data_IF_796719458036
#
_entry.id   IF_796719458036
#
_cell.length_a   1.000
_cell.length_b   1.000
_cell.length_c   1.000
_cell.angle_alpha   90.00
_cell.angle_beta   90.00
_cell.angle_gamma   90.00
#
_symmetry.space_group_name_H-M   'P 1'
#
loop_
_entity.id
_entity.type
_entity.pdbx_description
1 polymer ?
#
# COMPACT_ATOMS: atom_id res chain seq x y z
N UNK A 1 16.41 -10.07 -17.52
CA UNK A 1 16.53 -9.68 -16.40
C UNK A 1 15.18 -9.47 -16.08
N UNK A 2 14.42 -9.85 -15.36
CA UNK A 2 13.05 -9.35 -14.87
C UNK A 2 12.94 -8.38 -13.68
N UNK A 3 13.03 -6.68 -14.64
CA UNK A 3 13.46 -5.44 -13.47
C UNK A 3 12.16 -5.64 -12.76
N UNK A 4 12.09 -6.28 -11.69
CA UNK A 4 11.33 -6.27 -10.54
C UNK A 4 11.06 -4.96 -10.60
N UNK A 5 9.87 -4.26 -10.91
CA UNK A 5 9.15 -2.88 -10.46
C UNK A 5 9.52 -2.54 -8.92
N UNK A 6 10.89 -1.52 -9.29
CA UNK A 6 10.96 -1.38 -7.76
C UNK A 6 10.16 -1.16 -6.47
N UNK A 7 9.09 -0.47 -6.77
CA UNK A 7 7.73 -0.09 -5.90
C UNK A 7 7.69 -1.29 -5.23
N UNK A 8 7.48 -2.77 -5.78
CA UNK A 8 7.41 -3.76 -5.35
C UNK A 8 7.94 -4.58 -4.92
N UNK A 9 9.21 -4.04 -5.12
CA UNK A 9 10.07 -4.48 -3.70
C UNK A 9 10.52 -3.50 -2.78
N UNK A 10 9.90 -2.42 -2.72
CA UNK A 10 9.87 -1.55 -1.40
C UNK A 10 9.00 -2.03 -0.69
N UNK A 11 7.55 -2.02 -1.45
CA UNK A 11 6.52 -2.43 -0.66
C UNK A 11 6.18 -3.53 -0.31
N UNK A 12 7.53 -5.08 -0.66
CA UNK A 12 7.92 -6.00 -0.02
C UNK A 12 8.34 -6.08 1.35
N UNK A 13 9.48 -5.02 1.21
CA UNK A 13 10.16 -4.47 2.63
C UNK A 13 9.45 -3.87 3.76
N UNK A 14 8.79 -3.03 3.09
CA UNK A 14 7.82 -2.17 4.04
C UNK A 14 6.84 -2.97 4.72
N UNK A 15 6.37 -4.39 4.29
CA UNK A 15 5.50 -5.01 4.97
C UNK A 15 5.96 -6.04 5.46
N UNK A 16 7.34 -6.65 4.87
CA UNK A 16 8.03 -7.41 6.11
C UNK A 16 8.40 -6.96 7.12
N UNK A 17 8.65 -5.61 7.79
CA UNK A 17 8.62 -4.92 8.65
C UNK A 17 7.74 -5.19 10.14
N UNK A 18 6.47 -5.46 9.75
CA UNK A 18 4.95 -5.26 10.04
C UNK A 18 4.98 -6.83 11.13
N UNK A 19 3.93 -7.00 11.73
CA UNK A 19 3.78 -7.80 12.95
C UNK A 19 3.96 -9.03 12.26
N UNK A 20 3.26 -9.52 11.18
CA UNK A 20 3.06 -10.52 10.26
C UNK A 20 4.44 -11.06 9.54
N UNK A 21 4.88 -9.64 8.76
CA UNK A 21 5.93 -9.91 7.66
C UNK A 21 5.53 -10.84 6.46
N UNK A 22 6.04 -10.42 5.32
CA UNK A 22 6.22 -10.82 3.76
C UNK A 22 7.03 -10.84 3.58
N UNK A 23 8.31 -12.02 3.42
CA UNK A 23 9.47 -12.44 3.59
C UNK A 23 9.81 -12.33 1.99
N UNK A 24 10.49 -11.91 1.35
CA UNK A 24 11.36 -11.98 0.12
C UNK A 24 11.55 -13.94 -0.44
N UNK A 25 11.34 -13.93 -1.33
CA UNK A 25 11.59 -15.88 -1.61
C UNK A 25 12.66 -15.92 -2.78
N UNK A 26 13.21 -17.18 -3.01
CA UNK A 26 13.89 -17.42 -3.45
C UNK A 26 12.96 -17.75 -4.76
N UNK A 27 12.02 -17.60 -5.17
CA UNK A 27 11.17 -17.78 -6.67
C UNK A 27 10.62 -16.37 -7.06
N UNK A 28 10.86 -15.48 -5.86
CA UNK A 28 10.11 -13.90 -6.52
C UNK A 28 8.19 -14.03 -6.14
N UNK A 29 7.68 -15.11 -6.04
CA UNK A 29 6.48 -15.26 -6.09
C UNK A 29 5.93 -13.92 -5.45
N UNK A 30 6.33 -13.71 -3.83
CA UNK A 30 6.15 -12.54 -3.61
C UNK A 30 5.70 -11.55 -4.15
N UNK A 31 6.53 -11.00 -4.91
CA UNK A 31 6.41 -9.83 -6.08
C UNK A 31 5.64 -10.10 -6.93
N UNK A 32 5.27 -11.18 -7.31
CA UNK A 32 3.97 -11.26 -8.29
C UNK A 32 3.08 -11.34 -7.62
N UNK A 33 2.51 -11.96 -6.26
CA UNK A 33 1.90 -11.60 -5.20
C UNK A 33 1.48 -10.02 -5.26
N UNK A 34 2.08 -8.97 -4.99
CA UNK A 34 1.81 -7.84 -4.87
C UNK A 34 1.43 -6.72 -6.01
N UNK A 35 2.08 -7.75 -7.54
CA UNK A 35 1.54 -6.93 -8.79
C UNK A 35 0.32 -7.28 -9.25
N UNK A 36 -0.37 -8.40 -9.00
CA UNK A 36 -1.57 -8.75 -9.06
C UNK A 36 -2.71 -8.08 -7.67
N UNK A 37 -2.55 -8.06 -6.91
CA UNK A 37 -3.34 -6.84 -5.81
C UNK A 37 -2.87 -5.73 -5.44
N UNK A 38 -1.82 -5.12 -6.21
CA UNK A 38 -1.97 -3.79 -6.33
C UNK A 38 -1.14 -3.03 -7.55
N UNK A 39 -1.94 -1.57 -7.80
CA UNK A 39 -1.23 -1.09 -9.39
C UNK A 39 0.30 -0.38 -8.84
N UNK A 40 0.97 0.34 -9.57
CA UNK A 40 2.38 0.67 -8.94
C UNK A 40 2.01 2.13 -7.86
N UNK A 41 0.68 2.35 -8.17
CA UNK A 41 0.24 4.21 -7.59
C UNK A 41 -0.22 3.50 -6.22
N UNK A 42 -1.43 2.34 -6.64
CA UNK A 42 -1.03 1.78 -5.18
C UNK A 42 -0.23 1.56 -4.32
N UNK A 43 0.53 1.01 -4.89
CA UNK A 43 1.52 0.47 -3.99
C UNK A 43 2.09 1.63 -3.16
N UNK A 44 2.88 2.61 -3.87
CA UNK A 44 3.32 4.04 -3.28
C UNK A 44 2.35 4.47 -2.34
N UNK A 45 0.88 4.25 -2.41
CA UNK A 45 0.30 4.90 -1.17
C UNK A 45 0.37 3.74 -0.42
N UNK A 46 0.26 2.48 -0.40
CA UNK A 46 0.56 1.63 0.52
C UNK A 46 1.69 1.59 1.56
N UNK A 47 3.15 2.31 0.87
CA UNK A 47 4.08 2.21 1.68
C UNK A 47 3.86 3.46 2.90
N UNK A 48 3.19 3.90 2.92
CA UNK A 48 2.31 5.16 3.96
C UNK A 48 1.30 4.46 4.82
N UNK A 49 1.20 3.36 4.62
CA UNK A 49 0.00 2.22 5.52
C UNK A 49 0.81 1.66 6.97
N UNK A 50 0.67 1.43 7.51
CA UNK A 50 0.89 0.73 9.15
C UNK A 50 -0.23 0.24 9.58
N UNK A 51 0.17 -0.73 10.88
CA UNK A 51 -0.40 -1.35 12.06
C UNK A 51 -1.50 -0.69 12.26
N UNK A 52 -1.62 0.39 12.75
CA UNK A 52 -1.96 1.84 13.22
C UNK A 52 -3.10 2.10 11.83
N UNK A 53 -4.32 2.47 12.06
CA UNK A 53 -5.06 2.86 11.49
C UNK A 53 -4.58 4.28 11.06
N UNK A 54 -4.74 5.01 9.68
CA UNK A 54 -4.78 6.60 9.69
C UNK A 54 -5.84 7.12 8.85
N UNK A 55 -6.19 8.37 9.06
CA UNK A 55 -7.15 8.91 8.07
C UNK A 55 -6.43 9.32 6.75
N UNK A 56 -7.05 9.36 5.81
CA UNK A 56 -6.81 9.42 4.59
C UNK A 56 -5.88 11.13 4.56
N UNK A 57 -6.21 12.04 5.53
CA UNK A 57 -5.43 12.99 5.26
C UNK A 57 -4.48 13.10 5.82
N UNK A 58 -4.00 12.15 6.96
CA UNK A 58 -2.68 11.83 7.46
C UNK A 58 -1.73 11.00 6.26
N UNK A 59 -2.57 10.13 5.44
CA UNK A 59 -1.61 9.07 4.49
C UNK A 59 -1.55 10.92 3.11
N UNK A 60 -2.42 11.40 3.06
CA UNK A 60 -1.69 12.27 2.70
C UNK A 60 -0.96 13.07 2.51
N UNK A 61 -0.77 13.90 4.03
CA UNK A 61 0.22 14.69 4.15
C UNK A 61 1.80 14.02 4.28
N UNK A 62 1.77 12.63 4.56
CA UNK A 62 2.74 11.61 4.87
C UNK A 62 3.24 11.48 2.91
N UNK A 63 2.41 11.94 1.53
CA UNK A 63 2.85 11.72 0.70
C UNK A 63 2.96 13.25 0.02
N UNK A 64 2.98 14.07 0.85
CA UNK A 64 2.81 15.64 0.12
C UNK A 64 3.98 15.81 -1.19
N UNK A 65 5.42 15.57 -0.98
CA UNK A 65 6.26 15.48 -1.64
C UNK A 65 5.92 14.94 -3.05
N UNK A 66 4.86 13.83 -3.15
CA UNK A 66 4.25 13.43 -4.59
C UNK A 66 3.60 14.05 -5.40
N UNK A 67 3.00 15.11 -4.99
CA UNK A 67 2.22 16.04 -5.71
C UNK A 67 0.69 15.47 -6.11
N UNK A 68 0.57 14.19 -5.62
CA UNK A 68 -1.28 13.21 -5.45
C UNK A 68 -1.78 14.72 -4.70
N UNK A 69 -3.20 14.19 -5.05
CA UNK A 69 -4.47 15.19 -4.30
C UNK A 69 -4.58 14.59 -2.91
N UNK A 70 -5.37 14.91 -2.26
CA UNK A 70 -5.76 13.72 -1.07
C UNK A 70 -7.23 13.30 -1.77
N UNK A 71 -8.03 13.63 -2.53
CA UNK A 71 -8.88 12.73 -3.52
C UNK A 71 -8.60 11.55 -4.26
N UNK A 72 -7.54 11.62 -4.54
CA UNK A 72 -6.54 10.55 -5.59
C UNK A 72 -6.27 10.11 -4.30
N UNK A 73 -5.80 10.14 -3.13
CA UNK A 73 -5.31 9.39 -2.28
C UNK A 73 -6.48 8.55 -1.77
N UNK A 74 -7.69 8.93 -1.65
CA UNK A 74 -8.93 8.65 -0.87
C UNK A 74 -9.70 7.54 -2.17
N UNK A 75 -9.60 7.79 -3.34
CA UNK A 75 -9.93 7.10 -4.25
C UNK A 75 -9.18 5.85 -4.11
N UNK A 76 -7.91 5.51 -4.14
CA UNK A 76 -7.02 5.01 -3.87
C UNK A 76 -6.89 3.54 -3.12
N UNK A 77 -7.28 4.28 -1.88
CA UNK A 77 -7.55 3.47 -0.63
C UNK A 77 -8.83 3.28 -0.77
N UNK A 78 -9.82 3.29 -1.55
CA UNK A 78 -11.08 3.03 -1.78
C UNK A 78 -11.18 1.47 -2.39
N UNK A 79 -10.22 1.66 -3.76
CA UNK A 79 -10.03 0.33 -4.80
C UNK A 79 -9.37 -0.79 -3.99
N UNK A 80 -7.98 0.06 -3.52
CA UNK A 80 -7.67 -0.95 -2.10
C UNK A 80 -8.67 -1.97 -1.47
N UNK A 81 -9.35 -1.13 -0.49
CA UNK A 81 -10.20 -1.57 0.14
C UNK A 81 -11.02 -2.65 -0.91
N UNK A 82 -11.62 -2.17 -1.53
CA UNK A 82 -12.50 -3.11 -2.74
C UNK A 82 -12.40 -4.36 -3.04
N UNK A 83 -10.74 -4.30 -3.45
CA UNK A 83 -9.91 -5.46 -3.90
C UNK A 83 -9.19 -6.36 -2.51
N UNK A 84 -10.22 -5.68 -1.41
CA UNK A 84 -9.49 -6.85 -0.26
C UNK A 84 -7.94 -6.65 -0.03
N UNK A 85 -7.02 -5.73 -0.72
CA UNK A 85 -5.79 -5.40 -0.34
C UNK A 85 -5.34 -4.56 0.92
N UNK A 86 -6.30 -3.64 1.42
CA UNK A 86 -6.20 -3.01 2.76
C UNK A 86 -7.54 -3.50 3.56
N UNK A 87 -7.69 -3.37 4.90
CA UNK A 87 -8.98 -2.95 5.83
C UNK A 87 -8.51 -1.62 6.34
N UNK A 88 -9.84 -1.28 6.38
CA UNK A 88 -10.49 0.09 7.45
C UNK A 88 -11.03 0.35 8.24
N UNK A 89 -10.78 0.97 9.02
CA UNK A 89 -11.69 1.10 10.06
C UNK A 89 -12.95 2.19 9.82
N UNK A 90 -14.21 1.58 9.99
CA UNK A 90 -15.16 3.03 9.47
C UNK A 90 -15.80 3.61 10.97
N UNK A 91 -15.31 4.56 11.52
CA UNK A 91 -16.02 5.33 12.53
C UNK A 91 -17.37 5.58 11.71
N UNK A 92 -18.36 5.01 12.70
CA UNK A 92 -19.96 6.06 12.27
C UNK A 92 -19.90 6.54 12.97
N UNK A 93 -19.96 8.29 12.33
CA UNK A 93 -19.89 9.29 13.22
C UNK A 93 -21.12 9.75 13.89
N UNK A 94 -21.28 9.60 14.81
CA UNK A 94 -22.33 9.88 16.30
C UNK A 94 -22.53 11.19 16.60
#
# INVERSE_FOLDING_TARGET
>A
MENGDPIYVELQKHLDRQAVGFPATRSGVELRILRELFTPEQAGVALHLGIEPKSVAEVHEEMRASGITVERVARLLIEMLKNGAITAKIEDGN
#
